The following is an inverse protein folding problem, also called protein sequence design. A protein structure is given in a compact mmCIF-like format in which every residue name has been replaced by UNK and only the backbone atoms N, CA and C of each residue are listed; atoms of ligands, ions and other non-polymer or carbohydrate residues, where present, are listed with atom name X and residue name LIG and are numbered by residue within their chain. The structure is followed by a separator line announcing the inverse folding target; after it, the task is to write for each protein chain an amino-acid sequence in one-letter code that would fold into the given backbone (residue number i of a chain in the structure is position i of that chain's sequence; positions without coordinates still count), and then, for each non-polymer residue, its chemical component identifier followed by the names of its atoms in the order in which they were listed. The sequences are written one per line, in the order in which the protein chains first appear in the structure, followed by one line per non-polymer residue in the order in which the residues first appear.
data_IF_202000684995
#
_entry.id   IF_202000684995
#
_cell.length_a   1.000
_cell.length_b   1.000
_cell.length_c   1.000
_cell.angle_alpha   90.00
_cell.angle_beta   90.00
_cell.angle_gamma   90.00
#
_symmetry.space_group_name_H-M   'P 1'
#
loop_
_entity.id
_entity.type
_entity.pdbx_description
1 polymer ?
#
# COMPACT_ATOMS: atom_id res chain seq x y z
N UNK A 1 -4.37 -3.67 1.53
CA UNK A 1 -4.27 -2.36 1.36
C UNK A 1 -2.90 -1.87 0.75
N UNK A 2 -2.42 -1.00 -0.63
CA UNK A 2 -1.44 -1.15 -1.06
C UNK A 2 -0.68 0.45 -1.23
N UNK A 3 0.02 1.23 -0.71
CA UNK A 3 0.17 2.51 -1.06
C UNK A 3 1.36 2.83 -1.81
N UNK A 4 0.78 3.69 -2.85
CA UNK A 4 1.68 3.80 -4.16
C UNK A 4 2.60 5.14 -4.20
N UNK A 5 3.80 5.27 -4.61
CA UNK A 5 4.65 6.43 -4.34
C UNK A 5 3.76 7.42 -5.61
N UNK A 6 4.51 8.97 -5.40
CA UNK A 6 4.13 10.16 -6.04
C UNK A 6 4.64 10.29 -7.34
N UNK A 7 5.82 9.62 -7.46
CA UNK A 7 6.32 9.85 -8.37
C UNK A 7 6.19 8.99 -9.85
N UNK A 8 6.21 9.30 -11.44
CA UNK A 8 5.83 8.45 -12.06
C UNK A 8 6.50 7.15 -12.16
N UNK A 9 7.84 6.98 -11.65
CA UNK A 9 8.47 5.94 -12.67
C UNK A 9 8.06 5.06 -11.57
N UNK A 10 7.82 5.24 -9.72
CA UNK A 10 7.61 4.38 -8.76
C UNK A 10 5.99 4.15 -9.03
N UNK A 11 5.21 4.65 -9.61
CA UNK A 11 3.82 4.14 -9.57
C UNK A 11 3.73 3.12 -10.73
N UNK A 12 4.71 3.43 -12.23
CA UNK A 12 4.89 1.98 -13.17
C UNK A 12 5.52 0.66 -12.40
N UNK A 13 5.96 1.21 -11.79
CA UNK A 13 6.99 -0.05 -10.69
C UNK A 13 5.56 -0.64 -10.11
N UNK A 14 5.06 0.08 -9.15
CA UNK A 14 4.59 -0.23 -8.32
C UNK A 14 3.12 -1.13 -9.51
N UNK A 15 2.49 -0.66 -10.48
CA UNK A 15 1.48 -1.41 -10.87
C UNK A 15 2.15 -2.10 -11.64
N UNK A 16 3.07 -2.66 -12.19
CA UNK A 16 3.72 -3.96 -12.47
C UNK A 16 3.55 -5.27 -11.79
N UNK A 17 3.87 -4.77 -10.32
CA UNK A 17 4.03 -5.50 -9.01
C UNK A 17 2.12 -5.48 -8.63
N UNK A 18 1.57 -4.96 -8.40
CA UNK A 18 0.24 -5.28 -8.28
C UNK A 18 -0.24 -6.39 -9.49
N UNK A 19 0.27 -6.26 -10.44
CA UNK A 19 -0.41 -7.24 -12.03
C UNK A 19 0.39 -8.65 -11.73
N UNK A 20 1.01 -8.53 -10.59
CA UNK A 20 1.83 -9.77 -10.93
C UNK A 20 1.35 -10.80 -9.61
N UNK A 21 0.60 -10.14 -8.66
CA UNK A 21 -0.13 -10.45 -7.39
C UNK A 21 -1.54 -11.30 -8.09
N UNK A 22 -1.24 -12.59 -8.01
CA UNK A 22 -2.72 -13.02 -7.91
C UNK A 22 -3.75 -13.14 -7.17
N UNK A 23 -4.38 -11.82 -7.27
CA UNK A 23 -5.55 -11.66 -6.40
C UNK A 23 -6.60 -10.78 -7.33
N UNK A 24 -8.05 -10.74 -7.26
CA UNK A 24 -9.02 -10.12 -7.93
C UNK A 24 -9.15 -9.07 -7.58
N UNK A 25 -8.69 -8.27 -8.40
CA UNK A 25 -8.75 -6.44 -8.30
C UNK A 25 -9.79 -5.68 -7.11
N UNK A 26 -10.65 -6.44 -6.87
CA UNK A 26 -11.94 -5.73 -5.97
C UNK A 26 -11.41 -6.20 -4.35
N UNK A 27 -10.30 -7.22 -4.49
CA UNK A 27 -9.53 -7.78 -2.67
C UNK A 27 -8.31 -6.62 -2.80
N UNK A 28 -7.69 -6.16 -3.52
CA UNK A 28 -6.73 -4.86 -3.87
C UNK A 28 -7.70 -3.26 -3.23
N UNK A 29 -7.40 -2.70 -2.06
CA UNK A 29 -7.32 -1.86 -2.22
C UNK A 29 -6.36 -0.60 -2.57
N UNK A 30 -6.40 0.34 -3.73
CA UNK A 30 -4.85 1.16 -3.75
C UNK A 30 -5.49 2.22 -3.09
N UNK A 31 -4.29 2.84 -2.76
CA UNK A 31 -4.32 4.67 -2.59
C UNK A 31 -3.40 4.88 -2.93
N UNK A 32 -3.30 5.76 -3.91
CA UNK A 32 -2.73 6.50 -3.92
C UNK A 32 -2.12 8.21 -3.34
N UNK A 33 -0.94 8.70 -3.48
CA UNK A 33 -1.04 10.05 -2.88
C UNK A 33 -0.51 11.09 -3.83
N UNK A 34 -1.48 12.15 -4.32
CA UNK A 34 -1.26 13.26 -4.66
C UNK A 34 -1.80 12.90 -6.08
N UNK A 35 -1.42 12.47 -7.44
CA UNK A 35 -1.83 12.26 -8.74
C UNK A 35 -1.05 10.94 -8.90
N UNK A 36 -2.42 9.91 -8.74
CA UNK A 36 -2.10 8.63 -9.79
C UNK A 36 -2.60 8.33 -10.96
N UNK A 37 -2.56 9.34 -11.96
CA UNK A 37 -3.27 9.14 -13.36
C UNK A 37 -2.50 8.35 -14.25
N UNK A 38 -1.38 7.89 -13.75
CA UNK A 38 0.00 7.05 -14.86
C UNK A 38 -0.31 5.40 -14.83
N UNK A 39 -0.77 5.22 -15.84
CA UNK A 39 -0.72 3.27 -15.78
C UNK A 39 -1.34 2.72 -15.15
N UNK A 40 -2.57 3.54 -14.70
CA UNK A 40 -3.27 2.53 -13.71
C UNK A 40 -4.38 1.74 -14.27
N UNK A 41 -4.45 0.28 -14.49
CA UNK A 41 -4.73 -0.86 -15.06
C UNK A 41 -6.28 -0.41 -15.50
N UNK A 42 -7.04 -1.03 -16.53
CA UNK A 42 -8.60 -0.90 -16.21
C UNK A 42 -9.53 -1.60 -15.23
N UNK A 43 -8.76 -2.47 -15.14
CA UNK A 43 -9.35 -3.24 -13.43
C UNK A 43 -9.64 -2.56 -12.67
N UNK A 44 -8.67 -1.39 -12.29
CA UNK A 44 -8.14 -0.94 -11.45
C UNK A 44 -9.35 0.78 -11.55
N UNK A 45 -9.51 1.06 -12.21
CA UNK A 45 -10.40 2.33 -12.93
C UNK A 45 -11.59 2.55 -11.81
N UNK A 46 -11.74 3.58 -11.01
CA UNK A 46 -12.31 3.93 -9.84
C UNK A 46 -12.04 3.14 -8.67
N UNK A 47 -11.26 1.94 -8.69
CA UNK A 47 -10.82 1.50 -7.37
C UNK A 47 -9.67 1.94 -6.66
N UNK A 48 -9.27 3.33 -7.40
CA UNK A 48 -8.10 3.78 -6.81
C UNK A 48 -8.18 4.85 -5.71
N UNK A 49 -8.34 4.87 -4.24
CA UNK A 49 -8.41 6.17 -3.47
C UNK A 49 -7.21 7.25 -3.71
N UNK A 50 -7.87 8.52 -4.41
CA UNK A 50 -6.56 9.28 -4.07
C UNK A 50 -6.46 10.52 -3.13
N UNK A 51 -5.49 10.34 -2.67
CA UNK A 51 -5.45 11.56 -1.26
C UNK A 51 -4.63 12.78 -1.35
N UNK A 52 -5.39 13.59 -2.28
CA UNK A 52 -4.73 14.89 -2.39
C UNK A 52 -4.88 16.05 -1.05
N UNK A 53 -4.36 17.45 -1.76
CA UNK A 53 -3.73 18.70 -0.91
C UNK A 53 -5.21 18.65 0.40
N UNK A 54 -6.04 18.62 -0.14
CA UNK A 54 -7.51 19.00 0.73
C UNK A 54 -7.65 17.66 1.71
N UNK A 55 -7.38 16.33 1.57
CA UNK A 55 -6.92 15.61 2.89
C UNK A 55 -6.24 15.95 3.51
N UNK A 56 -5.29 16.21 3.87
CA UNK A 56 -3.92 16.33 4.51
C UNK A 56 -4.35 17.60 5.37
N UNK A 57 -3.72 17.29 6.66
CA UNK A 57 -3.63 18.72 7.29
C UNK A 57 -2.75 19.55 8.08
N UNK A 58 -2.42 20.59 8.14
CA UNK A 58 -1.38 21.55 7.78
C UNK A 58 0.35 20.98 7.92
N UNK A 59 0.02 19.58 8.77
CA UNK A 59 1.57 18.99 8.84
C UNK A 59 1.76 18.11 7.21
N UNK A 60 0.82 18.08 6.65
CA UNK A 60 0.53 17.31 5.42
C UNK A 60 0.64 15.53 5.43
N UNK A 61 -0.23 15.71 6.97
CA UNK A 61 -0.47 14.23 7.21
C UNK A 61 -2.30 14.35 6.81
N UNK A 62 -2.86 12.27 6.80
CA UNK A 62 -3.84 12.24 6.31
C UNK A 62 -4.42 12.77 7.38
N UNK A 63 -5.86 13.50 7.24
CA UNK A 63 -6.68 13.49 8.10
C UNK A 63 -7.72 12.59 8.88
N UNK A 64 -8.08 12.80 9.99
CA UNK A 64 -8.28 11.20 10.70
C UNK A 64 -9.40 10.97 9.82
N UNK A 65 -10.56 11.73 9.20
CA UNK A 65 -11.85 11.34 8.40
C UNK A 65 -11.42 10.52 7.36
N UNK A 66 -9.90 11.03 6.50
CA UNK A 66 -9.33 9.94 5.44
C UNK A 66 -8.76 8.60 5.85
N UNK A 67 -8.29 8.73 6.98
CA UNK A 67 -7.54 7.52 7.70
C UNK A 67 -8.61 6.76 7.73
N UNK A 68 -9.74 7.12 8.70
CA UNK A 68 -10.93 6.24 8.58
C UNK A 68 -11.16 5.93 7.79
N UNK A 69 -11.45 6.25 6.61
CA UNK A 69 -12.35 5.79 5.21
C UNK A 69 -11.79 4.90 4.53
N UNK A 70 -10.26 4.96 4.74
CA UNK A 70 -9.11 4.23 4.21
C UNK A 70 -9.19 2.60 4.59
N UNK A 71 -9.07 2.62 6.14
CA UNK A 71 -9.02 1.97 7.34
C UNK A 71 -10.51 0.98 7.72
N UNK A 72 -11.39 1.51 6.56
CA UNK A 72 -13.09 0.89 6.73
C UNK A 72 -12.91 -0.44 6.17
N UNK A 73 -11.85 -0.73 5.50
CA UNK A 73 -11.86 -1.99 4.69
C UNK A 73 -11.42 -2.76 5.63
N UNK A 74 -10.91 -2.49 6.65
CA UNK A 74 -10.14 -3.33 7.18
C UNK A 74 -8.45 -4.84 6.80
N UNK A 75 -7.72 -3.97 6.23
CA UNK A 75 -6.81 -4.83 5.63
C UNK A 75 -6.22 -6.11 5.91
N UNK A 76 -6.15 -6.99 5.63
CA UNK A 76 -4.96 -8.14 6.47
C UNK A 76 -3.54 -7.34 6.12
N UNK A 77 -3.55 -7.56 4.91
CA UNK A 77 -1.80 -6.66 4.64
C UNK A 77 -2.35 -5.04 3.87
N UNK A 78 -1.19 -4.75 4.64
CA UNK A 78 -1.10 -2.89 4.03
C UNK A 78 0.29 -3.07 3.70
N UNK A 79 0.95 -2.47 2.32
CA UNK A 79 1.87 -2.32 1.99
C UNK A 79 2.23 -0.95 1.39
N UNK A 80 3.19 -0.19 1.74
CA UNK A 80 4.03 0.86 1.38
C UNK A 80 4.69 0.36 0.62
N UNK A 81 4.67 1.33 -0.50
CA UNK A 81 5.12 1.18 -1.86
C UNK A 81 6.27 2.73 -2.17
N UNK A 82 5.53 3.57 -1.44
CA UNK A 82 6.15 4.87 -1.01
C UNK A 82 7.56 5.01 -0.94
N UNK A 83 8.16 6.64 -1.58
CA UNK A 83 9.32 6.65 -0.80
C UNK A 83 9.54 6.86 0.90
N UNK A 84 10.55 6.43 1.41
CA UNK A 84 11.11 6.33 2.51
C UNK A 84 10.70 7.43 3.56
N UNK A 85 10.95 8.35 2.63
CA UNK A 85 10.71 9.68 3.56
C UNK A 85 9.06 10.29 3.41
N UNK A 86 8.24 9.79 2.87
CA UNK A 86 7.30 9.86 3.05
C UNK A 86 6.19 9.65 4.42
N UNK A 87 5.90 10.77 5.24
CA UNK A 87 5.28 10.32 6.88
C UNK A 87 4.05 9.75 6.04
N UNK A 88 2.89 10.45 5.31
CA UNK A 88 2.12 10.53 5.11
C UNK A 88 1.67 8.79 4.50
N UNK A 89 2.60 8.02 3.94
CA UNK A 89 2.30 6.52 3.38
C UNK A 89 2.84 5.97 4.62
N UNK A 90 3.79 6.48 5.35
CA UNK A 90 3.79 5.36 7.25
C UNK A 90 2.38 5.36 7.84
N UNK A 91 2.82 6.63 7.84
CA UNK A 91 0.83 6.64 8.99
C UNK A 91 -0.07 5.82 8.25
N UNK A 92 -0.46 5.94 7.17
CA UNK A 92 -1.58 5.21 6.30
C UNK A 92 -1.02 3.81 6.25
N UNK A 93 -0.12 2.87 6.69
CA UNK A 93 1.01 1.77 6.59
C UNK A 93 0.53 1.57 7.82
N UNK A 94 1.46 2.07 8.76
CA UNK A 94 2.37 1.74 10.51
C UNK A 94 1.10 2.75 11.20
N UNK A 95 -0.11 2.90 11.12
CA UNK A 95 -1.00 3.17 12.15
C UNK A 95 -2.39 2.29 11.82
N UNK A 96 -2.60 1.52 10.52
CA UNK A 96 -3.72 0.52 10.02
C UNK A 96 -3.81 -0.33 10.98
N UNK A 97 -5.03 -0.99 10.93
CA UNK A 97 -5.70 -1.91 11.33
C UNK A 97 -5.27 -3.37 10.92
N UNK A 98 -4.31 -3.45 9.96
CA UNK A 98 -3.70 -4.21 9.20
C UNK A 98 -3.21 -5.25 10.11
N UNK A 99 -2.93 -6.68 10.02
CA UNK A 99 -2.98 -7.62 10.45
C UNK A 99 -0.65 -8.01 10.42
N UNK A 100 -0.74 -7.68 8.71
CA UNK A 100 0.98 -7.13 8.83
C UNK A 100 1.22 -6.00 7.80
N UNK A 101 1.78 -5.30 8.28
CA UNK A 101 2.30 -3.99 7.84
C UNK A 101 3.97 -4.05 6.89
N UNK A 102 3.71 -3.84 5.90
CA UNK A 102 5.27 -4.19 4.81
C UNK A 102 5.64 -2.64 4.94
N UNK A 103 6.83 -2.50 4.80
CA UNK A 103 7.15 -1.43 4.31
C UNK A 103 9.07 -1.31 3.86
N UNK A 104 9.19 -0.57 3.12
CA UNK A 104 11.01 -0.29 2.80
C UNK A 104 11.41 -0.50 4.09
N UNK A 105 12.86 -1.03 4.20
CA UNK A 105 13.81 -1.01 5.07
C UNK A 105 14.38 0.69 5.63
N UNK A 106 13.82 1.16 6.65
CA UNK A 106 13.94 2.62 7.35
C UNK A 106 14.25 1.95 8.82
N UNK A 107 15.24 2.04 9.54
CA UNK A 107 15.92 2.24 10.87
C UNK A 107 14.84 3.11 11.56
N UNK A 108 14.71 4.38 11.23
CA UNK A 108 13.96 5.39 11.61
C UNK A 108 12.37 4.86 11.79
N UNK A 109 11.97 4.24 11.44
CA UNK A 109 10.90 3.68 11.08
C UNK A 109 10.40 1.90 11.49
N UNK A 110 11.15 1.49 12.34
CA UNK A 110 11.20 0.18 12.81
C UNK A 110 9.89 -0.35 13.53
N UNK A 111 9.41 0.69 13.83
CA UNK A 111 8.26 0.49 14.32
C UNK A 111 6.78 0.73 13.90
N UNK A 112 7.00 1.02 12.54
CA UNK A 112 5.89 1.14 11.65
C UNK A 112 5.44 -0.11 11.07
N UNK A 113 6.48 -0.97 10.61
CA UNK A 113 6.26 -2.31 9.89
C UNK A 113 6.91 -3.51 10.97
N UNK A 114 5.81 -4.95 10.80
CA UNK A 114 6.16 -5.79 11.06
C UNK A 114 7.19 -6.62 10.22
N UNK A 115 7.01 -5.90 8.26
CA UNK A 115 7.91 -6.62 7.61
C UNK A 115 8.38 -5.74 7.02
N UNK A 116 10.04 -5.48 7.08
CA UNK A 116 10.93 -4.16 5.99
C UNK A 116 11.49 -5.63 5.35
N UNK A 117 11.30 -4.48 3.83
CA UNK A 117 11.86 -5.02 2.71
C UNK A 117 13.37 -3.84 2.21
N UNK A 118 14.39 -4.83 2.49
CA UNK A 118 15.96 -3.88 2.19
C UNK A 118 15.82 -4.03 0.30
N UNK A 119 16.56 -3.12 -0.06
CA UNK A 119 16.92 -2.33 -1.14
C UNK A 119 15.74 -2.32 -2.39
N UNK A 120 16.46 -2.25 -3.42
CA UNK A 120 15.35 -1.60 -4.25
C UNK A 120 14.30 -2.24 -4.19
N UNK A 121 13.03 -1.92 -4.79
CA UNK A 121 11.67 -3.19 -4.72
C UNK A 121 12.01 -3.32 -5.85
N UNK A 122 12.59 -4.05 -6.91
CA UNK A 122 12.46 -4.75 -8.09
C UNK A 122 11.00 -5.18 -8.48
N UNK A 123 10.26 -4.48 -9.25
CA UNK A 123 8.73 -5.41 -9.03
C UNK A 123 8.97 -6.91 -8.75
N UNK A 124 10.16 -7.98 -8.99
CA UNK A 124 10.43 -8.89 -9.11
C UNK A 124 10.22 -9.48 -7.45
N UNK A 125 11.23 -8.67 -6.90
CA UNK A 125 11.32 -8.83 -5.36
C UNK A 125 10.58 -8.58 -4.97
N UNK A 126 9.87 -7.62 -4.62
CA UNK A 126 8.52 -7.54 -4.17
C UNK A 126 7.51 -8.42 -4.24
N UNK A 127 7.08 -9.01 -5.51
CA UNK A 127 6.41 -10.29 -6.37
C UNK A 127 6.93 -11.36 -5.17
N UNK A 128 7.97 -11.96 -5.35
CA UNK A 128 8.45 -12.93 -4.96
C UNK A 128 8.58 -13.27 -3.41
N UNK A 129 8.86 -12.05 -2.62
CA UNK A 129 8.56 -11.41 -0.99
C UNK A 129 7.01 -12.09 -0.35
N UNK A 130 6.29 -10.69 -1.27
CA UNK A 130 4.89 -10.80 -1.01
C UNK A 130 3.78 -12.12 -1.47
N UNK A 131 4.39 -13.02 -2.50
CA UNK A 131 3.49 -14.07 -2.65
C UNK A 131 3.77 -15.19 -1.50
N UNK A 132 5.30 -14.90 -1.31
CA UNK A 132 5.75 -16.11 -0.17
C UNK A 132 5.18 -15.52 1.11
N UNK A 133 4.66 -14.33 1.57
CA UNK A 133 4.12 -14.07 2.63
C UNK A 133 2.70 -13.99 2.65
N UNK A 134 2.17 -13.97 1.54
CA UNK A 134 0.47 -14.60 1.47
C UNK A 134 0.43 -16.04 0.80
N UNK A 135 1.49 -16.62 1.01
CA UNK A 135 1.20 -18.20 1.16
C UNK A 135 1.17 -18.59 2.92
N UNK A 136 2.30 -17.82 3.32
CA UNK A 136 2.49 -17.81 4.73
C UNK A 136 1.24 -17.51 5.95
N UNK A 137 0.64 -16.74 5.56
CA UNK A 137 -0.56 -15.89 6.30
C UNK A 137 -1.99 -17.22 5.56
N UNK A 138 -1.26 -18.37 5.49
CA UNK A 138 -2.60 -19.66 5.72
C UNK A 138 -2.91 -20.09 6.56
N UNK A 139 -3.94 -20.48 7.11
CA UNK A 139 -5.29 -20.50 6.53
C UNK A 139 -6.23 -19.54 5.67
N UNK A 140 -6.83 -19.49 4.41
CA UNK A 140 -7.40 -18.66 4.04
C UNK A 140 -8.50 -17.94 5.29
N UNK A 141 -7.78 -16.56 5.34
CA UNK A 141 -9.07 -15.74 5.88
C UNK A 141 -9.78 -15.58 4.56
N UNK A 142 -10.19 -16.33 3.56
CA UNK A 142 -11.43 -16.19 3.15
C UNK A 142 -12.27 -15.63 3.88
N UNK A 143 -12.88 -14.23 4.42
CA UNK A 143 -14.02 -13.84 4.51
C UNK A 143 -15.15 -15.05 3.96
N UNK A 144 -15.62 -16.14 4.66
CA UNK A 144 -16.83 -17.37 4.37
C UNK A 144 -17.74 -16.26 4.49
N UNK A 145 -18.09 -15.43 3.55
CA UNK A 145 -19.31 -14.66 3.13
C UNK A 145 -19.18 -13.54 3.57
#
# INVERSE_FOLDING_TARGET
MIVLPDDEPGQRASWSFIRSIDLEAARIQVVGLGSTGVGVPDAFAGHVRVIGESDLDWRRLPQRSVRDEVWASRPHVAINLSAPDSLAAAILVGASPAQVRVGRYDLSRESCYDLMIQGEPTAERAADVLSRLLQKVDPPILPLR
#
